data_IF_274689067615
#
_entry.id   IF_274689067615
#
_cell.length_a   1.000
_cell.length_b   1.000
_cell.length_c   1.000
_cell.angle_alpha   90.00
_cell.angle_beta   90.00
_cell.angle_gamma   90.00
#
_symmetry.space_group_name_H-M   'P 1'
#
loop_
_entity.id
_entity.type
_entity.pdbx_description
1 polymer ?
#
# COMPACT_ATOMS: atom_id res chain seq x y z
N UNK A 1 22.62 14.64 21.63
CA UNK A 1 22.56 13.14 20.70
C UNK A 1 21.50 13.74 20.20
N UNK A 2 21.56 13.92 18.94
CA UNK A 2 20.40 13.77 17.59
C UNK A 2 20.57 12.43 17.93
N UNK A 3 19.29 11.76 18.14
CA UNK A 3 18.62 10.74 18.19
C UNK A 3 18.27 10.71 16.34
N UNK A 4 19.14 10.02 15.01
CA UNK A 4 19.36 10.06 14.04
C UNK A 4 17.46 9.12 13.97
N UNK A 5 16.17 10.20 13.61
CA UNK A 5 15.15 9.89 13.33
C UNK A 5 15.43 8.17 12.47
N UNK A 6 14.76 7.00 13.09
CA UNK A 6 14.41 5.99 12.57
C UNK A 6 13.73 5.76 10.86
N UNK A 7 14.11 5.88 9.72
CA UNK A 7 13.51 6.15 8.53
C UNK A 7 12.67 4.22 8.51
N UNK A 8 11.49 4.51 9.05
CA UNK A 8 10.44 3.26 8.57
C UNK A 8 10.22 3.28 7.18
N UNK A 9 9.63 2.06 6.91
CA UNK A 9 9.54 1.46 5.62
C UNK A 9 8.16 0.54 6.03
N UNK A 10 6.59 0.67 5.82
CA UNK A 10 5.76 0.26 6.54
C UNK A 10 5.51 -0.98 5.26
N UNK A 11 5.38 -2.39 5.86
CA UNK A 11 5.14 -3.30 4.92
C UNK A 11 3.78 -3.55 5.34
N UNK A 12 2.40 -3.74 4.40
CA UNK A 12 1.18 -4.18 4.59
C UNK A 12 1.06 -5.24 4.85
N UNK A 13 0.72 -5.63 6.09
CA UNK A 13 -0.09 -6.82 6.05
C UNK A 13 -1.47 -6.97 5.44
N UNK A 14 -1.44 -8.45 4.05
CA UNK A 14 -2.69 -8.37 3.62
C UNK A 14 -3.15 -9.54 3.79
N UNK A 15 -4.62 -9.53 4.28
CA UNK A 15 -5.62 -10.71 4.47
C UNK A 15 -6.34 -10.55 3.69
N UNK A 16 -6.62 -11.54 2.83
CA UNK A 16 -7.77 -11.29 1.78
C UNK A 16 -8.70 -12.28 2.06
N UNK A 17 -8.50 -13.30 3.41
CA UNK A 17 -9.85 -13.93 3.73
C UNK A 17 -10.52 -13.05 4.83
N UNK A 18 -10.11 -12.00 5.42
CA UNK A 18 -11.00 -11.11 6.53
C UNK A 18 -11.20 -9.93 6.08
N UNK A 19 -11.34 -9.71 4.73
CA UNK A 19 -12.03 -8.64 4.06
C UNK A 19 -13.36 -8.33 4.17
N UNK A 20 -13.58 -7.64 5.13
CA UNK A 20 -14.86 -6.93 5.82
C UNK A 20 -15.53 -5.67 4.80
N UNK A 21 -14.77 -5.22 3.80
CA UNK A 21 -15.95 -4.37 3.16
C UNK A 21 -14.92 -3.70 1.89
N UNK A 22 -13.47 -3.67 2.13
CA UNK A 22 -13.35 -3.04 0.71
C UNK A 22 -11.60 -3.38 0.50
N UNK A 23 -11.01 -3.74 -0.43
CA UNK A 23 -9.63 -3.86 -0.93
C UNK A 23 -8.43 -3.71 -0.01
N UNK A 24 -7.90 -4.55 0.90
CA UNK A 24 -6.90 -4.25 1.83
C UNK A 24 -5.50 -3.68 1.99
N UNK A 25 -5.53 -3.55 0.02
CA UNK A 25 -4.33 -2.62 -0.70
C UNK A 25 -5.18 -1.50 -1.04
N UNK A 26 -5.99 -0.97 -1.27
CA UNK A 26 -6.91 0.22 -1.12
C UNK A 26 -6.84 1.04 0.48
N UNK A 27 -7.20 0.26 1.33
CA UNK A 27 -7.69 0.69 2.72
C UNK A 27 -5.89 0.77 2.97
N UNK A 28 -4.74 -0.22 2.80
CA UNK A 28 -3.68 0.68 3.56
C UNK A 28 -3.75 1.88 2.80
N UNK A 29 -3.88 2.34 1.69
CA UNK A 29 -3.24 3.53 0.73
C UNK A 29 -4.02 4.44 1.41
N UNK A 30 -5.21 4.41 1.30
CA UNK A 30 -6.06 5.61 2.25
C UNK A 30 -5.92 5.61 3.59
N UNK A 31 -5.05 4.42 4.59
CA UNK A 31 -4.92 5.18 5.59
C UNK A 31 -3.24 5.40 6.10
N UNK A 32 -2.68 5.30 5.12
CA UNK A 32 -1.25 6.28 4.81
C UNK A 32 -1.50 7.43 4.60
N UNK A 33 -2.34 7.77 3.84
CA UNK A 33 -2.04 8.95 3.25
C UNK A 33 -3.05 10.08 4.45
N UNK A 34 -3.86 9.71 5.00
CA UNK A 34 -4.45 9.90 6.68
C UNK A 34 -3.42 10.08 7.25
N UNK A 35 -2.67 9.43 7.73
CA UNK A 35 -1.71 9.09 8.64
C UNK A 35 -0.02 10.15 8.26
N UNK A 36 -0.15 10.80 6.94
CA UNK A 36 0.71 11.66 6.33
C UNK A 36 2.15 10.58 5.98
N UNK A 37 1.56 9.37 5.66
CA UNK A 37 2.60 8.67 5.35
C UNK A 37 2.72 8.24 3.81
N UNK A 38 4.48 8.64 2.93
CA UNK A 38 4.53 8.64 1.87
C UNK A 38 4.26 7.31 1.07
N UNK A 39 3.51 7.28 0.10
CA UNK A 39 3.27 5.65 -0.67
C UNK A 39 4.18 5.61 -1.55
N UNK A 40 4.42 4.12 -1.80
CA UNK A 40 5.57 4.04 -2.75
C UNK A 40 5.20 2.89 -3.42
N UNK A 41 4.78 2.88 -4.44
CA UNK A 41 4.27 2.04 -5.61
C UNK A 41 5.09 1.30 -6.23
N UNK A 42 5.05 -0.06 -6.84
CA UNK A 42 5.72 -1.18 -7.33
C UNK A 42 5.88 -0.37 -8.83
N UNK A 43 7.10 -0.31 -9.34
CA UNK A 43 7.77 0.04 -10.59
C UNK A 43 8.22 1.09 -10.07
N UNK A 44 8.47 1.60 -8.90
CA UNK A 44 9.26 2.30 -8.40
C UNK A 44 10.43 2.37 -7.58
N UNK A 45 11.05 1.26 -7.87
CA UNK A 45 12.22 0.95 -6.79
C UNK A 45 13.21 1.23 -7.12
N UNK A 46 13.81 1.52 -7.96
CA UNK A 46 14.78 2.38 -8.51
C UNK A 46 15.39 3.68 -8.18
N UNK A 47 13.82 4.43 -7.86
CA UNK A 47 13.79 5.92 -7.57
C UNK A 47 13.37 6.51 -6.01
N UNK A 48 13.07 4.79 -5.35
CA UNK A 48 12.95 4.77 -4.08
C UNK A 48 13.54 5.99 -2.88
N UNK A 49 14.99 5.94 -3.18
CA UNK A 49 15.55 7.20 -2.39
C UNK A 49 15.24 8.66 -2.78
N UNK A 50 14.77 8.95 -4.48
CA UNK A 50 15.13 10.38 -4.96
C UNK A 50 13.74 10.81 -3.96
N UNK A 51 11.96 9.44 -4.43
CA UNK A 51 10.92 9.68 -4.24
C UNK A 51 10.57 9.84 -2.51
N UNK A 52 11.51 9.20 -2.13
CA UNK A 52 11.43 9.44 -0.41
C UNK A 52 12.31 10.72 0.01
N UNK A 53 12.89 11.27 -0.06
CA UNK A 53 13.71 12.17 0.33
C UNK A 53 12.59 13.21 0.93
N UNK A 54 13.19 13.24 2.19
CA UNK A 54 12.54 13.92 3.52
C UNK A 54 11.19 13.36 3.89
N UNK A 55 10.91 12.04 4.06
CA UNK A 55 10.14 11.19 4.41
C UNK A 55 10.68 10.49 5.58
N UNK A 56 10.51 10.67 6.98
CA UNK A 56 10.65 9.61 7.89
C UNK A 56 10.23 8.31 7.89
N UNK A 57 8.84 8.39 7.38
CA UNK A 57 8.22 7.06 7.32
C UNK A 57 7.50 6.86 5.54
N UNK A 58 7.52 5.72 5.19
CA UNK A 58 7.37 5.46 4.09
C UNK A 58 6.56 4.31 4.16
N UNK A 59 5.33 4.47 2.89
CA UNK A 59 4.13 3.13 2.72
C UNK A 59 4.53 1.97 1.77
N UNK A 60 4.98 0.90 1.51
CA UNK A 60 4.66 0.21 0.51
C UNK A 60 3.94 -0.55 0.24
N UNK A 61 3.46 -0.13 -1.21
CA UNK A 61 2.06 -0.34 -2.22
C UNK A 61 2.45 -1.48 -3.17
N UNK A 62 1.60 -2.19 -3.40
CA UNK A 62 2.22 -3.77 -4.61
C UNK A 62 1.02 -3.53 -5.67
N UNK A 63 0.56 -1.93 -5.79
CA UNK A 63 -0.20 -1.75 -6.89
C UNK A 63 0.08 -2.15 -7.96
N UNK A 64 -0.16 -3.00 -8.77
CA UNK A 64 0.70 -3.75 -10.67
C UNK A 64 0.32 -2.63 -11.39
N UNK A 65 1.81 -2.02 -12.03
CA UNK A 65 1.93 -1.26 -13.15
C UNK A 65 1.55 -1.27 -13.83
N UNK A 66 1.04 0.06 -14.95
CA UNK A 66 0.37 -0.02 -16.09
C UNK A 66 0.38 -0.84 -17.26
N UNK A 67 1.58 -1.43 -17.51
CA UNK A 67 1.75 -2.38 -18.29
C UNK A 67 1.85 -3.89 -17.73
N UNK A 68 1.81 -3.96 -16.65
CA UNK A 68 1.21 -5.28 -16.16
C UNK A 68 -0.22 -5.28 -15.99
N UNK A 69 -0.99 -4.42 -15.84
CA UNK A 69 -2.34 -3.89 -15.59
C UNK A 69 -2.90 -4.45 -17.17
N UNK A 70 -2.10 -3.90 -18.43
CA UNK A 70 -2.99 -4.01 -19.80
C UNK A 70 -2.62 -5.89 -20.16
N UNK A 71 -1.58 -6.41 -19.61
CA UNK A 71 -1.58 -7.97 -19.84
C UNK A 71 -2.37 -8.91 -19.46
N UNK A 72 -3.23 -8.51 -18.47
CA UNK A 72 -4.14 -9.36 -17.96
C UNK A 72 -6.01 -8.72 -17.87
N UNK A 73 -5.86 -7.13 -18.69
CA UNK A 73 -7.54 -6.46 -18.84
C UNK A 73 -7.43 -6.32 -20.39
N UNK A 74 -8.26 -6.95 -20.98
CA UNK A 74 -8.60 -6.77 -22.28
C UNK A 74 -8.65 -5.15 -22.88
N UNK A 75 -9.18 -4.37 -21.72
CA UNK A 75 -10.20 -3.12 -21.84
C UNK A 75 -9.53 -1.88 -21.52
N UNK A 76 -8.05 -2.61 -20.54
CA UNK A 76 -7.42 -1.33 -19.34
C UNK A 76 -7.12 -0.49 -20.48
N UNK A 77 -7.04 1.31 -20.23
CA UNK A 77 -6.61 2.28 -21.06
C UNK A 77 -5.53 2.41 -19.96
N UNK A 78 -4.68 2.72 -19.94
CA UNK A 78 -3.12 3.47 -19.23
C UNK A 78 -3.43 4.86 -19.05
N UNK A 79 -3.97 5.43 -20.10
CA UNK A 79 -3.98 7.06 -20.33
C UNK A 79 -5.13 7.28 -19.70
N UNK A 80 -5.82 6.26 -18.98
CA UNK A 80 -7.41 6.97 -18.34
C UNK A 80 -7.27 7.27 -16.80
N UNK A 81 -7.25 8.84 -16.51
CA UNK A 81 -6.77 9.28 -15.28
C UNK A 81 -8.06 8.25 -14.14
N UNK A 82 -9.13 8.12 -14.39
CA UNK A 82 -9.90 7.25 -13.61
C UNK A 82 -10.09 5.84 -13.37
N UNK A 83 -9.30 5.02 -14.05
CA UNK A 83 -8.82 3.71 -13.55
C UNK A 83 -7.98 3.07 -12.46
N UNK A 84 -8.19 3.80 -11.36
CA UNK A 84 -7.28 3.83 -10.47
C UNK A 84 -7.96 3.06 -9.11
N UNK A 85 -9.77 3.27 -9.20
CA UNK A 85 -10.39 2.49 -7.74
C UNK A 85 -10.82 1.44 -8.46
N UNK A 86 -11.17 1.25 -9.53
CA UNK A 86 -12.08 -0.45 -9.07
C UNK A 86 -11.77 -1.30 -9.82
N UNK A 87 -11.37 -1.44 -11.06
CA UNK A 87 -10.86 -2.62 -12.02
C UNK A 87 -9.22 -2.98 -11.34
N UNK A 88 -8.39 -1.99 -11.39
CA UNK A 88 -6.95 -2.53 -11.67
C UNK A 88 -6.90 -2.73 -10.19
N UNK A 89 -7.32 -3.02 -8.87
CA UNK A 89 -7.76 -3.59 -7.95
C UNK A 89 -8.39 -5.15 -7.64
N UNK A 90 -9.46 -4.93 -8.79
CA UNK A 90 -9.62 -6.18 -8.89
C UNK A 90 -9.12 -7.32 -9.13
N UNK A 91 -8.21 -6.50 -10.46
CA UNK A 91 -6.64 -8.04 -10.82
C UNK A 91 -6.00 -8.40 -9.88
N UNK A 92 -5.77 -7.77 -8.99
CA UNK A 92 -5.07 -8.31 -7.76
C UNK A 92 -5.59 -9.87 -7.24
N UNK A 93 -6.41 -9.38 -7.26
CA UNK A 93 -7.45 -11.19 -6.38
C UNK A 93 -7.49 -11.83 -7.40
N UNK A 94 -8.17 -12.11 -8.72
CA UNK A 94 -8.49 -12.95 -9.73
C UNK A 94 -7.47 -13.75 -10.57
N UNK A 95 -6.54 -13.04 -10.91
CA UNK A 95 -5.93 -14.01 -11.85
C UNK A 95 -4.04 -14.60 -11.74
N UNK A 96 -3.34 -13.57 -11.01
CA UNK A 96 -2.35 -13.86 -10.56
C UNK A 96 -2.35 -14.15 -8.73
N UNK A 97 -3.15 -13.67 -8.42
CA UNK A 97 -3.43 -13.77 -6.82
C UNK A 97 -2.81 -13.33 -5.75
N UNK A 98 -2.24 -14.23 -4.75
CA UNK A 98 -1.16 -13.42 -3.26
C UNK A 98 -0.09 -13.65 -4.16
N UNK A 99 0.55 -14.68 -4.38
CA UNK A 99 1.82 -14.61 -5.40
C UNK A 99 2.73 -13.70 -6.15
N UNK A 100 1.37 -12.88 -7.06
CA UNK A 100 2.04 -11.59 -7.81
C UNK A 100 2.35 -10.24 -6.94
N UNK A 101 1.48 -10.25 -5.80
CA UNK A 101 1.23 -9.25 -4.54
C UNK A 101 2.39 -9.51 -3.99
N UNK A 102 2.86 -10.77 -3.45
CA UNK A 102 4.01 -10.99 -3.05
C UNK A 102 5.28 -10.54 -3.45
N UNK A 103 5.43 -11.20 -4.74
CA UNK A 103 6.70 -10.55 -5.04
C UNK A 103 6.58 -9.12 -5.82
N UNK A 104 5.86 -8.43 -5.65
CA UNK A 104 5.27 -7.24 -6.02
C UNK A 104 5.91 -6.22 -4.53
N UNK A 105 5.57 -6.47 -3.36
CA UNK A 105 5.84 -6.63 -2.22
C UNK A 105 7.52 -6.68 -1.75
N UNK A 106 7.68 -7.79 -2.27
CA UNK A 106 9.05 -8.11 -1.90
C UNK A 106 10.04 -7.25 -2.53
N UNK A 107 10.26 -6.78 -4.22
CA UNK A 107 10.94 -6.42 -4.82
C UNK A 107 10.86 -4.75 -4.01
N UNK A 108 9.65 -4.22 -3.75
CA UNK A 108 9.48 -3.12 -2.53
C UNK A 108 10.64 -3.15 -1.47
N UNK A 109 10.36 -4.19 -0.48
CA UNK A 109 11.54 -3.89 0.48
C UNK A 109 12.71 -4.31 0.23
N UNK A 110 12.90 -5.13 -0.60
CA UNK A 110 14.37 -5.19 -1.25
C UNK A 110 15.34 -3.23 -1.30
N UNK A 111 14.29 -2.95 -2.32
CA UNK A 111 14.22 -1.42 -2.76
C UNK A 111 14.69 -0.51 -1.87
N UNK A 112 13.58 -0.61 -0.62
CA UNK A 112 13.29 -0.08 0.62
C UNK A 112 14.71 -0.44 1.80
N UNK A 113 14.80 -1.59 1.68
CA UNK A 113 16.17 -1.57 2.67
C UNK A 113 17.67 -1.44 2.34
N UNK A 114 17.42 -1.51 0.98
CA UNK A 114 18.90 -0.64 0.23
C UNK A 114 18.67 0.60 -0.12
N UNK A 115 17.86 1.07 0.08
CA UNK A 115 17.79 2.84 0.39
C UNK A 115 17.99 3.06 2.11
N UNK A 116 18.18 2.54 3.28
CA UNK A 116 18.25 2.08 4.24
C UNK A 116 17.18 2.43 5.06
N UNK A 117 15.56 2.28 4.58
CA UNK A 117 14.92 1.94 5.70
C UNK A 117 14.49 0.57 6.29
N UNK A 118 14.00 0.67 8.07
CA UNK A 118 13.87 -0.62 8.12
C UNK A 118 12.47 -0.39 8.28
N UNK A 119 12.03 -2.07 8.05
CA UNK A 119 11.14 -2.87 7.70
C UNK A 119 10.27 -2.87 8.78
N UNK A 120 8.81 -2.97 9.15
CA UNK A 120 8.28 -2.63 9.41
C UNK A 120 7.01 -3.04 9.30
N UNK A 121 6.34 -4.56 9.66
CA UNK A 121 4.67 -4.98 8.96
C UNK A 121 3.66 -4.28 10.14
N UNK A 122 2.29 -3.39 9.46
CA UNK A 122 1.52 -3.01 9.76
C UNK A 122 0.26 -3.59 9.06
N UNK A 123 -0.72 -3.94 9.91
CA UNK A 123 -2.04 -4.13 9.87
C UNK A 123 -3.08 -3.57 9.14
N UNK A 124 -3.02 -2.06 8.30
CA UNK A 124 -3.86 -0.84 7.88
C UNK A 124 -5.81 -1.45 8.12
N UNK A 125 -5.82 -3.27 8.22
CA UNK A 125 -7.22 -3.45 7.59
C UNK A 125 -7.68 -3.70 8.67
N UNK A 126 -6.66 -3.78 10.38
CA UNK A 126 -7.07 -3.90 11.23
C UNK A 126 -7.27 -2.46 11.97
N UNK A 127 -6.00 -1.85 11.59
CA UNK A 127 -5.81 0.00 12.04
C UNK A 127 -7.14 0.22 11.61
N UNK A 128 -8.34 0.46 10.43
CA UNK A 128 -9.78 1.19 9.91
C UNK A 128 -10.26 0.55 10.51
N UNK A 129 -10.63 -0.79 10.75
CA UNK A 129 -11.46 -0.93 11.69
C UNK A 129 -11.75 -0.81 13.49
N UNK A 130 -10.77 -0.79 13.83
CA UNK A 130 -10.21 -0.31 15.26
C UNK A 130 -10.80 1.17 15.62
N UNK A 131 -10.33 2.17 14.23
CA UNK A 131 -10.64 3.53 14.14
C UNK A 131 -12.28 3.51 14.18
N UNK A 132 -13.09 2.89 13.08
CA UNK A 132 -14.26 2.84 12.88
C UNK A 132 -14.88 2.78 13.77
N UNK A 133 -14.77 1.21 14.92
CA UNK A 133 -15.24 1.02 16.12
C UNK A 133 -15.37 1.84 17.33
N UNK A 134 -14.17 2.70 16.95
CA UNK A 134 -13.89 3.65 18.67
C UNK A 134 -14.58 4.91 17.62
N UNK A 135 -14.14 5.41 16.51
CA UNK A 135 -15.76 6.51 16.17
C UNK A 135 -17.11 6.26 16.06
N UNK A 136 -17.52 4.87 15.90
CA UNK A 136 -18.75 4.66 16.20
C UNK A 136 -19.12 4.72 17.87
N UNK A 137 -18.22 4.16 19.01
CA UNK A 137 -18.66 4.36 19.89
C UNK A 137 -18.74 5.97 20.44
N UNK A 138 -18.15 6.90 20.01
CA UNK A 138 -18.07 8.21 19.66
C UNK A 138 -19.33 9.10 19.92
N UNK A 139 -19.78 8.28 18.69
CA UNK A 139 -21.23 8.96 18.19
C UNK A 139 -22.32 8.48 19.09
N UNK A 140 -22.35 7.15 20.05
CA UNK A 140 -23.67 6.36 20.40
C UNK A 140 -23.16 6.93 21.87
N UNK A 141 -22.57 7.53 22.49
CA UNK A 141 -22.38 8.09 23.76
C UNK A 141 -22.74 9.39 23.85
N UNK A 142 -24.09 10.33 23.15
CA UNK A 142 -24.31 11.29 23.15
C UNK A 142 -25.45 11.58 23.40
#
# INVERSE_FOLDING_TARGET
>A
MTESKKHIAYKPVINYDDNAGANPILTAYIIMQEDGICPVFHGREDNIKELTEGFDEIGLLPFPTPSEACEVLDDFDPDNDNVIEDWTLNMIFDEEGSEGTENRLDALVEAAVAAGFEIVERDFTKDAIERDERDAQARGAK
#
